data_IF_409695318619
#
_entry.id   IF_409695318619
#
_cell.length_a   1.000
_cell.length_b   1.000
_cell.length_c   1.000
_cell.angle_alpha   90.00
_cell.angle_beta   90.00
_cell.angle_gamma   90.00
#
_symmetry.space_group_name_H-M   'P 1'
#
loop_
_entity.id
_entity.type
_entity.pdbx_description
1 polymer ?
#
# COMPACT_ATOMS: atom_id res chain seq x y z
N UNK A 1 0.08 0.81 -8.29
CA UNK A 1 -0.39 1.98 -6.87
C UNK A 1 0.47 2.01 -6.10
N UNK A 2 0.01 3.23 -4.94
CA UNK A 2 1.53 3.60 -4.24
C UNK A 2 1.99 2.68 -3.15
N UNK A 3 0.98 1.86 -2.52
CA UNK A 3 1.38 0.95 -1.41
C UNK A 3 2.44 -0.33 -2.19
N UNK A 4 2.00 -0.62 -3.19
CA UNK A 4 3.29 -1.45 -4.28
C UNK A 4 4.00 -1.17 -4.49
N UNK A 5 4.40 0.36 -4.63
CA UNK A 5 5.70 0.94 -4.82
C UNK A 5 6.52 0.68 -3.29
N UNK A 6 5.64 1.21 -2.28
CA UNK A 6 6.54 1.06 -0.83
C UNK A 6 6.68 -0.37 -0.58
N UNK A 7 6.19 -1.12 -0.93
CA UNK A 7 6.46 -2.81 -0.20
C UNK A 7 7.35 -2.94 -1.64
N UNK A 8 7.58 -2.38 -2.47
CA UNK A 8 9.09 -2.56 -3.55
C UNK A 8 10.47 -2.19 -2.84
N UNK A 9 10.13 -0.73 -2.46
CA UNK A 9 11.31 0.14 -1.64
C UNK A 9 11.81 -0.90 -0.74
N UNK A 10 11.06 -1.28 0.51
CA UNK A 10 11.27 -1.90 1.80
C UNK A 10 11.45 -3.39 1.10
N UNK A 11 12.18 -3.82 -0.25
CA UNK A 11 12.50 -5.18 -0.69
C UNK A 11 11.65 -6.21 -0.41
N UNK A 12 10.35 -6.51 -0.07
CA UNK A 12 9.42 -7.28 0.34
C UNK A 12 8.57 -8.21 -0.99
N UNK A 13 8.33 -9.22 -1.09
CA UNK A 13 7.82 -9.96 -2.21
C UNK A 13 5.93 -10.05 -1.78
N UNK A 14 5.02 -10.15 -2.15
CA UNK A 14 3.79 -10.01 -2.01
C UNK A 14 3.39 -11.21 -0.67
N UNK A 15 3.93 -12.20 -0.64
CA UNK A 15 4.17 -13.73 0.23
C UNK A 15 4.54 -13.02 1.29
N UNK A 16 5.84 -12.00 1.70
CA UNK A 16 6.35 -11.61 2.39
C UNK A 16 5.35 -10.69 3.79
N UNK A 17 4.51 -9.72 2.34
CA UNK A 17 3.62 -8.88 3.08
C UNK A 17 2.28 -9.43 3.76
N UNK A 18 2.02 -10.45 3.04
CA UNK A 18 1.14 -11.08 3.45
C UNK A 18 1.38 -11.96 4.64
N UNK A 19 2.20 -12.74 4.88
CA UNK A 19 2.88 -12.91 5.98
C UNK A 19 2.45 -12.43 7.33
N UNK A 20 3.37 -10.89 6.92
CA UNK A 20 3.32 -10.12 8.26
C UNK A 20 1.96 -9.71 8.60
N UNK A 21 0.71 -9.76 7.75
CA UNK A 21 -0.71 -9.14 7.86
C UNK A 21 -1.36 -10.68 8.30
N UNK A 22 -0.89 -11.88 8.28
CA UNK A 22 -1.78 -12.82 8.65
C UNK A 22 -2.54 -13.27 7.48
N UNK A 23 -2.73 -12.76 6.40
CA UNK A 23 -3.82 -12.75 5.48
C UNK A 23 -2.89 -13.78 4.13
N UNK A 24 -3.89 -14.60 3.13
CA UNK A 24 -3.09 -14.55 2.09
C UNK A 24 -2.65 -14.01 0.76
N UNK A 25 -1.60 -14.25 0.24
CA UNK A 25 -0.88 -13.13 -0.16
C UNK A 25 -1.62 -13.07 -1.82
N UNK A 26 -3.09 -13.73 -1.85
CA UNK A 26 -4.10 -13.28 -2.83
C UNK A 26 -4.90 -11.92 -2.75
N UNK A 27 -4.86 -11.42 -1.11
CA UNK A 27 -5.43 -10.22 -0.46
C UNK A 27 -4.52 -9.14 -0.98
N UNK A 28 -2.88 -9.32 -0.86
CA UNK A 28 -1.81 -8.38 -1.38
C UNK A 28 -2.26 -8.43 -2.61
N UNK A 29 -2.00 -9.58 -3.52
CA UNK A 29 -2.23 -8.96 -5.08
C UNK A 29 -3.82 -8.13 -5.60
N UNK A 30 -4.60 -8.83 -4.67
CA UNK A 30 -5.95 -8.13 -5.47
C UNK A 30 -6.04 -6.85 -4.88
N UNK A 31 -5.40 -5.93 -4.37
CA UNK A 31 -5.47 -4.77 -3.45
C UNK A 31 -4.28 -3.98 -4.35
N UNK A 32 -3.65 -4.01 -4.96
CA UNK A 32 -2.61 -3.88 -5.51
C UNK A 32 -2.63 -3.56 -6.76
N UNK A 33 -3.39 -4.65 -7.36
CA UNK A 33 -3.76 -4.72 -8.74
C UNK A 33 -5.14 -3.81 -9.19
N UNK A 34 -5.56 -3.23 -7.88
CA UNK A 34 -7.18 -2.90 -7.83
C UNK A 34 -8.52 -3.68 -8.16
N UNK A 35 -7.83 -4.55 -7.84
CA UNK A 35 -9.26 -5.81 -8.13
C UNK A 35 -10.00 -5.50 -6.78
N UNK A 36 -9.67 -5.02 -6.00
CA UNK A 36 -10.26 -5.05 -4.53
C UNK A 36 -9.69 -3.63 -3.64
N UNK A 37 -11.07 -2.70 -3.67
CA UNK A 37 -10.48 -1.96 -2.75
C UNK A 37 -10.36 -2.13 -1.50
N UNK A 38 -9.42 -1.23 -0.32
CA UNK A 38 -9.29 -1.61 0.99
C UNK A 38 -10.03 -0.46 1.84
N UNK A 39 -10.35 -1.01 2.71
CA UNK A 39 -10.72 0.24 4.02
C UNK A 39 -9.95 0.74 4.58
N UNK A 40 -10.01 1.63 5.47
CA UNK A 40 -9.49 2.44 6.38
C UNK A 40 -8.36 2.32 7.64
N UNK A 41 -8.74 0.91 7.77
CA UNK A 41 -7.78 -0.11 8.97
C UNK A 41 -7.36 -1.19 8.43
N UNK A 42 -7.65 -1.81 6.87
CA UNK A 42 -6.81 -2.95 6.30
C UNK A 42 -5.49 -1.21 5.96
N UNK A 43 -5.67 -0.54 5.16
CA UNK A 43 -4.88 0.55 4.79
C UNK A 43 -3.67 1.03 6.34
N UNK A 44 -3.94 1.00 7.52
CA UNK A 44 -3.30 1.41 8.57
C UNK A 44 -2.63 -0.03 9.10
N UNK A 45 -2.95 -1.13 8.74
CA UNK A 45 -2.87 -2.35 8.63
C UNK A 45 -1.51 -2.99 7.93
N UNK A 46 -1.51 -2.39 6.63
CA UNK A 46 -0.72 -2.61 5.80
C UNK A 46 0.78 -1.26 6.24
N UNK A 47 0.21 -0.20 6.06
CA UNK A 47 1.24 0.93 6.46
C UNK A 47 1.88 -0.01 7.86
N UNK A 48 1.59 -0.43 8.81
CA UNK A 48 2.42 -0.78 9.59
C UNK A 48 2.66 -1.79 9.20
N UNK A 49 2.23 -2.84 8.66
CA UNK A 49 3.40 -3.69 8.63
C UNK A 49 4.26 -3.62 7.25
N UNK A 50 4.26 -2.66 7.08
CA UNK A 50 5.68 -2.04 5.92
C UNK A 50 6.41 -1.01 6.85
N UNK A 51 6.03 -0.83 7.94
CA UNK A 51 7.20 0.16 8.41
C UNK A 51 6.87 1.87 8.62
N UNK A 52 5.70 2.08 8.15
CA UNK A 52 5.56 3.26 7.17
C UNK A 52 4.56 3.94 8.01
N UNK A 53 4.57 5.47 8.72
CA UNK A 53 3.21 5.92 9.20
C UNK A 53 2.02 6.53 8.12
N UNK A 54 0.98 6.08 8.07
CA UNK A 54 -0.21 5.89 7.40
C UNK A 54 -0.03 7.65 6.58
N UNK A 55 0.13 8.87 7.32
CA UNK A 55 -0.05 10.37 7.17
C UNK A 55 1.56 10.36 6.11
N UNK A 56 2.53 9.35 6.31
CA UNK A 56 3.46 9.68 5.01
C UNK A 56 3.00 9.11 3.49
N UNK A 57 2.12 7.97 3.74
CA UNK A 57 1.60 7.52 2.64
C UNK A 57 0.37 8.30 1.61
N UNK A 58 -0.64 8.92 2.72
CA UNK A 58 -0.84 10.12 2.37
C UNK A 58 -0.56 11.51 1.61
N UNK A 59 0.60 11.93 1.97
CA UNK A 59 1.51 12.66 2.02
C UNK A 59 1.76 12.75 0.52
N UNK A 60 2.37 10.97 0.44
CA UNK A 60 2.82 11.27 -1.16
C UNK A 60 1.71 11.06 -1.96
N UNK A 61 0.02 10.28 -1.72
CA UNK A 61 -0.64 11.00 -2.53
C UNK A 61 -1.26 11.65 -3.05
N UNK A 62 -1.16 12.82 -1.99
CA UNK A 62 -1.40 14.28 -1.93
C UNK A 62 -0.43 15.09 -3.01
N UNK A 63 1.03 14.66 -2.94
CA UNK A 63 1.69 15.10 -4.25
C UNK A 63 1.58 14.75 -5.30
N UNK A 64 1.25 13.20 -5.63
CA UNK A 64 0.93 12.90 -6.85
C UNK A 64 -0.55 13.24 -7.13
N UNK A 65 -1.68 13.88 -6.66
CA UNK A 65 -2.55 14.48 -7.14
C UNK A 65 -2.38 15.87 -7.81
N UNK A 66 -1.77 16.96 -6.84
CA UNK A 66 -1.33 17.77 -7.58
C UNK A 66 -0.42 18.17 -8.60
N UNK A 67 0.37 16.94 -8.75
CA UNK A 67 1.43 16.92 -9.78
C UNK A 67 0.52 16.30 -11.33
N UNK A 68 -0.67 15.86 -11.00
CA UNK A 68 -1.75 15.65 -11.97
C UNK A 68 -2.38 16.36 -12.55
N UNK A 69 -2.88 17.79 -12.00
CA UNK A 69 -3.26 18.96 -12.07
C UNK A 69 -3.06 19.56 -12.85
N UNK A 70 -1.97 19.92 -12.90
CA UNK A 70 -0.40 20.59 -13.87
C UNK A 70 -0.54 20.34 -15.54
N UNK A 71 -1.38 18.92 -15.60
CA UNK A 71 -0.87 18.93 -17.37
C UNK A 71 -2.71 18.56 -17.91
#
# INVERSE_FOLDING_TARGET
>A
MLLREVRLKVGLRQVDLANRLGTPQSFVSKYETGERSLDIMELLSICNALGLPLTNLIQKLEERLVSKDET
#
